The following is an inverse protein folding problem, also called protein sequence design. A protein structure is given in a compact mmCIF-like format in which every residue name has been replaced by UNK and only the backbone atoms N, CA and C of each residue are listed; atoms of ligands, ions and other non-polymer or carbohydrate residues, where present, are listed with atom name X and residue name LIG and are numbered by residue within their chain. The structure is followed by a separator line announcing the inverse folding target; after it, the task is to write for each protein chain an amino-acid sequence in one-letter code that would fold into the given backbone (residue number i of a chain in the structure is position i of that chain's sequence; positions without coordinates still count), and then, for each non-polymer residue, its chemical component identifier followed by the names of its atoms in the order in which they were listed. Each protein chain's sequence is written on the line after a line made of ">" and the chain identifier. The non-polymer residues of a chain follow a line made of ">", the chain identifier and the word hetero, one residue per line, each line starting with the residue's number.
data_IF_034660869875
#
_entry.id   IF_034660869875
#
_cell.length_a   1.000
_cell.length_b   1.000
_cell.length_c   1.000
_cell.angle_alpha   90.00
_cell.angle_beta   90.00
_cell.angle_gamma   90.00
#
_symmetry.space_group_name_H-M   'P 1'
#
loop_
_entity.id
_entity.type
_entity.pdbx_description
1 polymer ?
#
# COMPACT_ATOMS: atom_id res chain seq x y z
N UNK A 1 -32.98 -1.77 -15.04
CA UNK A 1 -32.15 -2.40 -15.19
C UNK A 1 -31.05 -1.99 -16.05
N UNK A 2 -29.65 -1.92 -16.07
CA UNK A 2 -28.46 -2.55 -16.48
C UNK A 2 -28.23 -0.99 -17.28
N UNK A 3 -27.37 -0.05 -16.44
CA UNK A 3 -25.85 0.18 -16.80
C UNK A 3 -25.17 0.41 -16.37
N UNK A 4 -24.63 -0.59 -15.64
CA UNK A 4 -23.32 -0.51 -14.59
C UNK A 4 -22.28 -1.24 -15.22
N UNK A 5 -21.33 -1.00 -16.94
CA UNK A 5 -20.38 -1.31 -17.30
C UNK A 5 -19.64 -0.43 -17.77
N UNK A 6 -19.30 0.52 -17.23
CA UNK A 6 -18.33 1.41 -17.54
C UNK A 6 -17.51 2.15 -16.77
N UNK A 7 -17.23 1.38 -15.78
CA UNK A 7 -16.31 1.52 -14.69
C UNK A 7 -15.06 0.75 -14.44
N UNK A 8 -14.59 -0.16 -15.17
CA UNK A 8 -13.40 -1.44 -15.41
C UNK A 8 -11.81 -0.67 -16.66
N UNK A 9 -12.37 0.73 -17.25
CA UNK A 9 -11.30 0.80 -17.82
C UNK A 9 -10.09 1.89 -17.39
N UNK A 10 -10.23 1.94 -16.56
CA UNK A 10 -9.35 3.05 -15.60
C UNK A 10 -8.46 2.72 -14.52
N UNK A 11 -7.72 1.40 -14.74
CA UNK A 11 -6.73 0.86 -13.73
C UNK A 11 -5.77 0.29 -14.58
N UNK A 12 -5.05 0.78 -15.50
CA UNK A 12 -4.12 0.06 -16.29
C UNK A 12 -2.90 0.43 -16.79
N UNK A 13 -3.27 2.00 -16.40
CA UNK A 13 -1.89 2.75 -16.87
C UNK A 13 -0.99 3.32 -15.54
N UNK A 14 -1.38 2.72 -14.70
CA UNK A 14 -0.10 3.25 -12.99
C UNK A 14 1.36 2.19 -12.89
N UNK A 15 1.13 1.06 -13.72
CA UNK A 15 2.36 0.20 -14.37
C UNK A 15 2.91 0.39 -15.38
N UNK A 16 3.44 1.32 -16.11
CA UNK A 16 4.00 1.55 -17.42
C UNK A 16 5.51 1.71 -16.07
N UNK A 17 6.42 1.05 -15.55
CA UNK A 17 7.85 1.40 -15.47
C UNK A 17 8.51 1.96 -16.37
N UNK A 18 8.81 3.29 -16.31
CA UNK A 18 9.58 4.37 -17.08
C UNK A 18 10.66 3.48 -17.52
N UNK A 19 10.85 3.49 -18.83
CA UNK A 19 11.68 3.03 -19.67
C UNK A 19 12.94 3.77 -19.75
N UNK A 20 13.83 3.96 -18.72
CA UNK A 20 14.79 4.57 -18.77
C UNK A 20 16.54 3.95 -19.37
N UNK A 21 16.65 4.24 -21.17
CA UNK A 21 17.40 3.70 -21.69
C UNK A 21 18.98 4.36 -20.90
N UNK A 22 19.66 3.37 -20.87
CA UNK A 22 20.99 3.15 -21.15
C UNK A 22 21.76 2.42 -20.15
N UNK A 23 22.98 0.95 -20.93
CA UNK A 23 23.67 1.31 -22.09
C UNK A 23 23.91 -0.26 -21.81
N UNK A 24 24.40 -1.06 -23.26
CA UNK A 24 25.37 -1.69 -23.01
C UNK A 24 26.69 -1.35 -22.93
N UNK A 25 27.65 -1.97 -22.00
CA UNK A 25 28.89 -2.11 -22.20
C UNK A 25 29.30 -3.37 -21.90
N UNK A 26 30.12 -4.00 -22.74
CA UNK A 26 30.90 -4.93 -22.37
C UNK A 26 32.67 -4.84 -21.81
N UNK A 27 32.57 -5.17 -20.77
CA UNK A 27 33.87 -5.94 -20.69
C UNK A 27 34.36 -6.60 -19.38
N UNK A 28 35.07 -7.63 -19.28
CA UNK A 28 35.19 -9.20 -18.73
C UNK A 28 35.79 -8.55 -16.86
N UNK A 29 36.06 -9.56 -16.47
CA UNK A 29 36.98 -9.50 -15.24
C UNK A 29 36.93 -8.70 -13.91
N UNK A 30 35.83 -9.19 -12.98
CA UNK A 30 36.88 -9.69 -12.12
C UNK A 30 35.45 -9.95 -11.01
N UNK A 31 35.60 -11.21 -10.08
CA UNK A 31 34.39 -10.94 -9.21
C UNK A 31 35.36 -10.49 -8.15
N UNK A 32 34.22 -9.58 -7.49
CA UNK A 32 33.83 -10.26 -5.49
C UNK A 32 32.80 -10.65 -5.58
N UNK A 33 32.21 -11.76 -4.88
CA UNK A 33 31.09 -12.13 -4.30
C UNK A 33 30.33 -10.84 -3.52
N UNK A 34 29.16 -10.33 -4.07
CA UNK A 34 28.76 -9.74 -2.81
C UNK A 34 28.71 -10.34 -1.64
N UNK A 35 29.68 -9.95 -0.39
CA UNK A 35 28.76 -10.51 1.05
C UNK A 35 27.27 -9.94 0.72
N UNK A 36 26.38 -10.44 0.37
CA UNK A 36 25.48 -10.39 1.30
C UNK A 36 25.01 -9.99 2.32
N UNK A 37 25.77 -8.94 3.06
CA UNK A 37 24.76 -8.80 4.32
C UNK A 37 23.65 -9.20 4.02
N UNK A 38 22.79 -10.12 4.43
CA UNK A 38 21.58 -10.31 4.48
C UNK A 38 21.62 -9.37 5.94
N UNK A 39 20.70 -7.59 5.20
CA UNK A 39 19.61 -7.19 5.90
C UNK A 39 18.70 -8.31 6.36
N UNK A 40 18.43 -8.83 7.56
CA UNK A 40 17.21 -9.88 7.86
C UNK A 40 15.81 -9.16 6.93
N UNK A 41 15.50 -10.10 6.13
CA UNK A 41 14.42 -9.53 5.15
C UNK A 41 13.11 -9.09 6.43
N UNK A 42 13.08 -9.64 7.57
CA UNK A 42 11.98 -9.58 8.24
C UNK A 42 12.06 -7.65 8.81
N UNK A 43 13.17 -7.30 9.03
CA UNK A 43 13.52 -5.41 8.90
C UNK A 43 12.85 -4.66 8.24
N UNK A 44 13.27 -5.03 7.03
CA UNK A 44 12.53 -4.34 5.83
C UNK A 44 11.11 -4.51 5.54
N UNK A 45 10.30 -5.73 5.84
CA UNK A 45 8.96 -5.44 5.63
C UNK A 45 8.36 -4.83 7.23
N UNK A 46 8.81 -4.97 8.44
CA UNK A 46 8.08 -4.62 9.63
C UNK A 46 8.30 -2.80 9.30
N UNK A 47 9.37 -1.88 8.54
CA UNK A 47 9.30 -0.64 8.30
C UNK A 47 8.58 -0.42 7.17
N UNK A 48 7.88 -1.21 6.41
CA UNK A 48 7.29 -1.17 5.37
C UNK A 48 5.34 -1.14 6.07
N UNK A 49 5.51 -2.64 6.44
CA UNK A 49 3.86 -2.81 7.64
C UNK A 49 3.73 -1.34 8.70
N UNK A 50 4.84 -0.70 9.19
CA UNK A 50 4.71 0.34 10.38
C UNK A 50 4.35 1.56 9.24
N UNK A 51 5.06 1.90 7.94
CA UNK A 51 4.66 3.10 6.99
C UNK A 51 3.42 3.31 6.79
N UNK A 52 2.66 1.52 6.04
CA UNK A 52 1.23 1.36 5.66
C UNK A 52 0.01 1.88 6.82
N UNK A 53 0.16 0.84 7.72
CA UNK A 53 -0.29 1.94 9.11
C UNK A 53 -0.30 3.42 9.76
N UNK A 54 0.68 3.85 9.21
CA UNK A 54 0.64 5.28 9.59
C UNK A 54 -0.12 5.82 8.04
N UNK A 55 -0.09 5.35 6.95
CA UNK A 55 -0.91 6.25 5.88
C UNK A 55 -1.99 5.99 6.10
N UNK A 56 -2.78 4.44 6.14
CA UNK A 56 -3.91 4.31 6.74
C UNK A 56 -4.45 4.68 7.75
N UNK A 57 -3.63 5.16 8.86
CA UNK A 57 -4.34 6.51 10.25
C UNK A 57 -4.09 7.60 9.67
N UNK A 58 -3.55 8.10 8.55
CA UNK A 58 -4.05 9.53 7.96
C UNK A 58 -4.93 9.20 7.69
N UNK A 59 -5.32 8.86 6.49
CA UNK A 59 -6.59 8.46 5.46
C UNK A 59 -7.69 8.63 6.55
N UNK A 60 -7.52 7.73 7.52
CA UNK A 60 -8.87 7.76 8.32
C UNK A 60 -8.81 9.54 8.92
N UNK A 61 -7.93 9.97 9.54
CA UNK A 61 -7.74 10.96 10.27
C UNK A 61 -8.22 12.25 9.20
N UNK A 62 -8.40 12.36 8.09
CA UNK A 62 -8.18 12.96 6.66
C UNK A 62 -9.66 12.87 6.37
N UNK A 63 -10.45 11.36 6.30
CA UNK A 63 -11.84 11.34 6.18
C UNK A 63 -12.64 11.89 7.24
N UNK A 64 -12.59 11.76 8.39
CA UNK A 64 -12.94 12.65 9.63
C UNK A 64 -13.14 13.62 9.26
N UNK A 65 -11.96 14.12 8.77
CA UNK A 65 -12.18 16.11 8.75
C UNK A 65 -13.07 16.52 7.67
N UNK A 66 -12.89 15.35 6.24
CA UNK A 66 -13.96 16.00 5.66
C UNK A 66 -15.25 15.90 6.23
N UNK A 67 -15.48 14.84 6.58
CA UNK A 67 -17.18 14.80 7.02
C UNK A 67 -17.67 15.81 8.05
N UNK A 68 -16.76 15.48 9.15
CA UNK A 68 -17.08 17.01 9.66
C UNK A 68 -16.95 18.62 9.13
N UNK A 69 -15.99 18.61 8.22
CA UNK A 69 -16.14 20.30 7.24
C UNK A 69 -17.51 19.95 6.47
N UNK A 70 -18.06 18.72 5.88
CA UNK A 70 -19.33 18.72 4.94
C UNK A 70 -20.16 18.77 5.80
N UNK A 71 -20.68 18.20 7.18
CA UNK A 71 -21.41 18.27 8.18
C UNK A 71 -21.78 20.03 8.29
N UNK A 72 -20.71 20.52 8.73
CA UNK A 72 -20.62 21.93 8.89
C UNK A 72 -21.28 23.11 7.77
N UNK A 73 -20.95 22.49 6.55
CA UNK A 73 -21.27 23.26 5.22
C UNK A 73 -22.59 22.53 4.77
N UNK A 74 -23.23 21.66 5.41
CA UNK A 74 -24.22 20.63 4.60
C UNK A 74 -23.77 20.35 3.24
N UNK A 75 -22.36 20.06 2.81
CA UNK A 75 -22.02 19.82 1.83
C UNK A 75 -21.65 17.95 1.79
N UNK A 76 -22.80 17.52 0.92
CA UNK A 76 -22.77 15.93 1.21
C UNK A 76 -21.71 15.52 0.26
N UNK A 77 -21.06 15.73 -0.75
CA UNK A 77 -19.73 15.44 -1.63
C UNK A 77 -18.66 15.39 -0.99
N UNK A 78 -18.32 16.43 0.40
CA UNK A 78 -17.18 16.53 1.39
C UNK A 78 -17.85 15.33 2.16
N UNK A 79 -19.08 14.70 2.73
CA UNK A 79 -19.51 13.95 3.55
C UNK A 79 -19.23 12.86 2.64
N UNK A 80 -19.58 12.30 1.67
CA UNK A 80 -19.15 10.73 0.88
C UNK A 80 -17.77 11.06 0.59
N UNK A 81 -17.21 11.83 -0.06
CA UNK A 81 -15.49 11.60 -0.06
C UNK A 81 -14.52 11.41 1.39
N UNK A 82 -15.07 11.81 2.30
CA UNK A 82 -14.29 11.92 3.64
C UNK A 82 -15.31 10.07 4.32
N UNK A 83 -16.21 10.31 3.94
CA UNK A 83 -16.82 8.36 4.26
C UNK A 83 -15.41 7.74 3.24
N UNK A 84 -15.75 7.62 2.03
CA UNK A 84 -14.76 6.78 1.31
C UNK A 84 -13.62 6.98 1.61
N UNK A 85 -12.93 8.25 2.32
CA UNK A 85 -11.40 8.41 2.34
C UNK A 85 -11.12 7.16 3.83
N UNK A 86 -12.28 7.33 4.79
CA UNK A 86 -12.67 6.70 5.81
C UNK A 86 -12.54 4.98 6.13
N UNK A 87 -13.36 4.47 4.40
CA UNK A 87 -13.22 3.07 4.57
C UNK A 87 -11.85 2.56 4.22
N UNK A 88 -11.51 3.08 3.24
CA UNK A 88 -10.25 2.81 2.52
C UNK A 88 -9.05 2.88 3.59
N UNK A 89 -8.82 3.78 4.45
CA UNK A 89 -7.98 3.73 5.71
C UNK A 89 -8.36 2.23 6.52
N UNK A 90 -9.72 2.17 6.83
CA UNK A 90 -9.85 1.14 7.83
C UNK A 90 -9.52 -0.18 7.30
N UNK A 91 -10.27 -0.47 5.71
CA UNK A 91 -9.82 -1.51 5.37
C UNK A 91 -7.84 -1.83 4.84
N UNK A 92 -7.74 -1.30 4.37
CA UNK A 92 -5.82 -0.64 5.00
C UNK A 92 -5.83 -1.03 6.29
N UNK A 93 -5.93 -0.72 7.26
CA UNK A 93 -5.43 -1.59 8.49
C UNK A 93 -5.92 -2.96 9.21
N UNK A 94 -7.01 -3.32 8.57
CA UNK A 94 -7.52 -4.75 8.62
C UNK A 94 -6.40 -5.98 8.06
N UNK A 95 -6.31 -5.49 6.20
CA UNK A 95 -5.82 -6.03 5.11
C UNK A 95 -4.11 -6.25 6.33
N UNK A 96 -3.64 -5.41 6.93
CA UNK A 96 -2.46 -5.10 7.36
C UNK A 96 -2.51 -6.04 8.73
N UNK A 97 -3.76 -6.10 9.78
CA UNK A 97 -3.48 -6.85 10.81
C UNK A 97 -3.51 -8.73 10.72
N UNK A 98 -4.60 -8.61 9.28
CA UNK A 98 -4.39 -10.11 8.66
C UNK A 98 -3.16 -10.67 8.59
N UNK A 99 -2.32 -9.99 7.36
CA UNK A 99 -1.31 -9.71 7.20
C UNK A 99 0.14 -10.04 8.45
N UNK A 100 -0.09 -9.62 9.36
CA UNK A 100 0.80 -9.90 10.43
C UNK A 100 0.09 -11.08 11.24
N UNK A 101 -1.21 -11.33 11.64
CA UNK A 101 -1.65 -12.45 11.79
C UNK A 101 -1.25 -13.72 11.28
N UNK A 102 -1.20 -13.61 9.98
CA UNK A 102 -0.65 -14.53 9.01
C UNK A 102 0.88 -14.82 8.96
N UNK A 103 1.33 -14.54 9.08
CA UNK A 103 2.69 -14.17 9.32
C UNK A 103 3.57 -15.26 10.75
N UNK A 104 2.70 -14.63 11.83
CA UNK A 104 2.84 -14.91 13.14
C UNK A 104 2.48 -16.31 13.04
N UNK A 105 1.36 -16.98 12.23
CA UNK A 105 1.34 -18.71 12.56
C UNK A 105 2.19 -19.01 11.38
N UNK A 106 2.67 -18.77 10.82
CA UNK A 106 3.94 -19.00 9.41
C UNK A 106 5.36 -19.63 10.91
N UNK A 107 5.37 -18.25 11.02
CA UNK A 107 6.43 -18.60 12.02
C UNK A 107 6.29 -19.53 13.16
N UNK A 108 5.25 -19.51 13.47
CA UNK A 108 4.44 -20.54 14.69
C UNK A 108 4.72 -22.22 13.81
N UNK A 109 4.79 -22.31 12.46
CA UNK A 109 4.50 -23.91 12.33
C UNK A 109 5.74 -23.85 11.68
N UNK A 110 6.80 -23.18 11.37
CA UNK A 110 7.93 -23.11 11.18
C UNK A 110 9.03 -23.66 12.51
N UNK A 111 8.70 -24.48 13.62
CA UNK A 111 9.34 -24.08 14.80
C UNK A 111 8.54 -26.15 14.98
N UNK A 112 7.93 -26.70 13.94
CA UNK A 112 8.09 -27.73 14.54
C UNK A 112 8.11 -29.13 13.13
#
# INVERSE_FOLDING_TARGET
>A
MRNSVFLIFLFLFFFLPNQSHAGIFTMSDASPTPQTNEIPIDDKLDKVIQKRQKEARKLILEGRKLIKKGEKKKNEDLIIKGQIKKQIGEKQLEALKEQEENKKRERENDIW
#
